data_IF_243429652193
#
_entry.id   IF_243429652193
#
_cell.length_a   1.000
_cell.length_b   1.000
_cell.length_c   1.000
_cell.angle_alpha   90.00
_cell.angle_beta   90.00
_cell.angle_gamma   90.00
#
_symmetry.space_group_name_H-M   'P 1'
#
loop_
_entity.id
_entity.type
_entity.pdbx_description
1 polymer ?
#
# COMPACT_ATOMS: atom_id res chain seq x y z
N UNK A 1 -11.55 1.64 -2.96
CA UNK A 1 -12.44 -0.20 -2.81
C UNK A 1 -11.12 -1.02 -3.04
N UNK A 2 -11.21 -2.67 -2.59
CA UNK A 2 -10.10 -3.54 -2.17
C UNK A 2 -9.80 -3.64 -3.96
N UNK A 3 -10.98 -3.75 -4.97
CA UNK A 3 -10.94 -3.89 -6.20
C UNK A 3 -9.98 -3.30 -6.79
N UNK A 4 -9.79 -2.00 -6.48
CA UNK A 4 -9.01 -0.98 -7.07
C UNK A 4 -7.58 -1.45 -6.78
N UNK A 5 -7.35 -2.27 -6.11
CA UNK A 5 -5.74 -2.04 -5.13
C UNK A 5 -5.76 -3.56 -5.97
N UNK A 6 -4.15 -4.39 -6.85
CA UNK A 6 -3.71 -5.45 -7.23
C UNK A 6 -2.17 -5.66 -6.11
N UNK A 7 -2.19 -6.77 -5.51
CA UNK A 7 -0.75 -7.31 -4.71
C UNK A 7 -0.31 -8.29 -6.42
N UNK A 8 1.19 -7.20 -7.00
CA UNK A 8 1.81 -8.49 -7.38
C UNK A 8 2.75 -8.91 -6.96
N UNK A 9 3.15 -10.06 -7.63
CA UNK A 9 4.56 -10.44 -7.21
C UNK A 9 5.35 -11.07 -7.76
N UNK A 10 6.61 -11.67 -7.92
CA UNK A 10 7.55 -12.11 -8.77
C UNK A 10 7.40 -13.46 -8.86
N UNK A 11 7.40 -14.13 -7.64
CA UNK A 11 6.99 -15.48 -7.53
C UNK A 11 5.96 -16.25 -6.44
N UNK A 12 6.12 -17.16 -7.41
CA UNK A 12 4.41 -18.10 -6.63
C UNK A 12 4.51 -18.72 -5.22
N UNK A 13 5.92 -18.99 -4.73
CA UNK A 13 5.86 -18.94 -3.03
C UNK A 13 5.15 -17.29 -2.19
N UNK A 14 5.18 -16.23 -2.59
CA UNK A 14 4.67 -15.42 -2.16
C UNK A 14 3.61 -14.89 -2.20
N UNK A 15 3.35 -15.76 -3.83
CA UNK A 15 1.83 -15.36 -3.97
C UNK A 15 0.51 -16.51 -3.12
N UNK A 16 1.53 -17.77 -2.75
CA UNK A 16 0.64 -18.36 -1.86
C UNK A 16 0.46 -17.94 -0.38
N UNK A 17 1.64 -17.56 -0.08
CA UNK A 17 1.87 -16.70 1.72
C UNK A 17 0.63 -15.83 1.24
N UNK A 18 0.44 -14.56 0.80
CA UNK A 18 -0.48 -13.43 0.62
C UNK A 18 -1.79 -13.95 0.59
N UNK A 19 -2.09 -14.96 -0.23
CA UNK A 19 -3.27 -15.32 -0.11
C UNK A 19 -3.81 -16.21 1.17
N UNK A 20 -3.10 -16.88 1.10
CA UNK A 20 -2.88 -17.46 2.93
C UNK A 20 -3.35 -16.65 4.05
N UNK A 21 -2.16 -15.36 3.99
CA UNK A 21 -2.50 -14.22 5.23
C UNK A 21 -3.85 -13.46 4.91
N UNK A 22 -4.56 -12.95 3.10
CA UNK A 22 -5.40 -12.70 2.92
C UNK A 22 -6.90 -13.13 3.63
N UNK A 23 -6.67 -14.28 3.89
CA UNK A 23 -7.39 -15.31 4.26
C UNK A 23 -8.13 -15.08 6.03
N UNK A 24 -7.22 -14.40 6.39
CA UNK A 24 -7.19 -14.02 7.78
C UNK A 24 -7.45 -12.30 7.73
N UNK A 25 -7.62 -12.00 7.03
CA UNK A 25 -8.25 -10.04 6.91
C UNK A 25 -9.73 -10.34 6.21
N UNK A 26 -10.55 -9.98 6.52
CA UNK A 26 -11.92 -10.25 6.26
C UNK A 26 -12.29 -8.94 5.11
N UNK A 27 -11.61 -7.77 5.36
CA UNK A 27 -11.14 -6.42 5.08
C UNK A 27 -10.58 -6.48 3.70
N UNK A 28 -9.88 -7.80 3.40
CA UNK A 28 -8.78 -7.56 1.90
C UNK A 28 -9.53 -8.85 1.24
N UNK A 29 -10.79 -9.45 1.47
CA UNK A 29 -11.62 -10.13 0.35
C UNK A 29 -11.90 -9.32 -0.89
N UNK A 30 -12.16 -10.16 -1.65
CA UNK A 30 -11.95 -9.59 -3.68
C UNK A 30 -10.68 -9.28 -3.71
N UNK A 31 -9.64 -8.65 -2.76
CA UNK A 31 -8.07 -8.17 -3.62
C UNK A 31 -7.76 -9.13 -4.38
N UNK A 32 -7.53 -8.56 -5.41
CA UNK A 32 -6.95 -9.22 -6.30
C UNK A 32 -5.13 -9.59 -5.92
N UNK A 33 -4.72 -11.16 -6.42
CA UNK A 33 -3.43 -11.49 -5.63
C UNK A 33 -3.02 -12.34 -6.49
N UNK A 34 -2.16 -11.98 -7.32
CA UNK A 34 -1.19 -12.49 -8.41
C UNK A 34 0.15 -12.14 -8.67
N UNK A 35 0.67 -13.36 -9.51
CA UNK A 35 1.85 -13.34 -9.92
C UNK A 35 2.04 -12.38 -11.61
N UNK A 36 3.41 -11.60 -11.58
CA UNK A 36 3.69 -10.61 -12.96
C UNK A 36 3.49 -11.22 -14.48
N UNK A 37 3.77 -12.99 -14.14
CA UNK A 37 3.30 -13.65 -15.27
C UNK A 37 2.18 -14.04 -15.77
N UNK A 38 1.06 -13.89 -14.97
CA UNK A 38 -0.16 -14.12 -15.31
C UNK A 38 -1.47 -12.76 -14.76
N UNK A 39 -0.03 -11.24 -15.29
CA UNK A 39 -1.10 -10.30 -15.15
C UNK A 39 -1.18 -8.81 -16.62
N UNK A 40 -0.43 -10.26 -17.68
CA UNK A 40 -0.55 -9.46 -19.16
C UNK A 40 -1.82 -8.37 -19.59
N UNK A 41 -1.35 -7.21 -19.69
CA UNK A 41 -3.02 -7.04 -20.39
C UNK A 41 -3.71 -6.50 -19.23
N UNK A 42 -3.42 -6.30 -18.54
CA UNK A 42 -4.50 -6.13 -17.25
C UNK A 42 -3.58 -4.68 -16.74
N UNK A 43 -4.90 -3.98 -15.88
CA UNK A 43 -4.26 -2.78 -15.16
C UNK A 43 -5.11 -2.59 -13.77
N UNK A 44 -4.64 -1.93 -12.89
CA UNK A 44 -5.30 -1.52 -11.69
C UNK A 44 -4.97 -0.16 -11.21
N UNK A 45 -6.01 0.69 -10.89
CA UNK A 45 -5.72 2.10 -10.37
C UNK A 45 -4.26 1.93 -9.29
N UNK A 46 -4.19 1.17 -8.10
CA UNK A 46 -3.21 1.04 -7.86
C UNK A 46 -2.45 -0.74 -7.65
N UNK A 47 -1.20 -0.40 -7.55
CA UNK A 47 -0.10 -1.66 -7.42
C UNK A 47 0.39 -2.05 -6.76
N UNK A 48 0.53 -2.53 -5.58
CA UNK A 48 1.64 -3.29 -4.49
C UNK A 48 2.61 -4.27 -5.16
N UNK A 49 3.94 -3.58 -5.59
CA UNK A 49 4.98 -5.46 -5.96
C UNK A 49 5.65 -5.38 -4.81
N UNK A 50 5.93 -6.94 -4.69
CA UNK A 50 6.61 -7.40 -4.00
C UNK A 50 7.37 -8.02 -4.97
N UNK A 51 9.04 -7.64 -4.83
CA UNK A 51 9.67 -8.71 -5.68
C UNK A 51 11.06 -9.46 -4.70
N UNK A 52 10.18 -9.85 -3.76
CA UNK A 52 10.64 -10.91 -2.85
C UNK A 52 12.15 -11.21 -2.95
N UNK A 53 13.08 -11.08 -3.64
CA UNK A 53 13.96 -11.63 -3.76
C UNK A 53 15.22 -10.41 -2.80
N UNK A 54 16.16 -11.41 -1.87
CA UNK A 54 17.00 -10.72 -1.08
C UNK A 54 17.87 -11.40 -0.15
N UNK A 55 18.96 -11.56 -0.99
CA UNK A 55 20.44 -13.07 -0.67
C UNK A 55 21.62 -12.03 -0.45
N UNK A 56 22.46 -13.09 -0.03
CA UNK A 56 23.93 -12.67 0.53
C UNK A 56 24.51 -12.65 -1.31
N UNK A 57 24.10 -13.85 -1.78
CA UNK A 57 25.02 -13.65 -3.66
C UNK A 57 24.21 -12.62 -4.23
N UNK A 58 23.19 -11.83 -4.08
CA UNK A 58 23.05 -10.85 -5.10
C UNK A 58 22.53 -11.34 -6.00
N UNK A 59 21.56 -12.62 -6.25
CA UNK A 59 21.34 -13.27 -7.47
C UNK A 59 19.35 -12.41 -7.51
N UNK A 60 19.41 -12.25 -8.10
CA UNK A 60 17.91 -11.43 -8.10
C UNK A 60 17.21 -12.50 -8.92
N UNK A 61 17.90 -13.72 -9.93
CA UNK A 61 16.52 -14.46 -10.77
C UNK A 61 15.73 -13.92 -12.06
N UNK A 62 14.77 -14.60 -11.61
CA UNK A 62 13.67 -13.87 -12.52
C UNK A 62 13.66 -12.36 -12.75
N UNK A 63 14.00 -11.28 -11.69
CA UNK A 63 14.49 -10.60 -11.84
C UNK A 63 15.21 -9.57 -12.96
N UNK A 64 16.04 -9.97 -13.43
CA UNK A 64 17.04 -9.76 -14.63
C UNK A 64 16.47 -9.83 -15.62
N UNK A 65 15.26 -10.68 -15.85
CA UNK A 65 14.74 -10.58 -17.42
C UNK A 65 13.47 -8.77 -17.42
N UNK A 66 14.22 -8.28 -18.04
CA UNK A 66 13.94 -6.42 -18.48
C UNK A 66 12.52 -6.50 -19.04
N UNK A 67 12.28 -7.65 -19.73
CA UNK A 67 10.60 -7.27 -20.19
C UNK A 67 9.16 -7.65 -19.52
N UNK A 68 10.24 -8.49 -18.44
CA UNK A 68 9.21 -8.95 -16.96
C UNK A 68 8.62 -7.56 -16.29
N UNK A 69 10.03 -6.99 -16.01
CA UNK A 69 9.99 -5.82 -15.00
C UNK A 69 9.32 -5.37 -15.66
N UNK A 70 9.40 -4.72 -16.87
CA UNK A 70 8.58 -3.33 -17.54
C UNK A 70 7.01 -3.61 -17.62
N UNK A 71 7.12 -4.97 -17.53
CA UNK A 71 5.73 -5.39 -17.30
C UNK A 71 4.96 -5.14 -16.31
N UNK A 72 5.40 -5.46 -14.99
CA UNK A 72 5.21 -5.18 -13.28
C UNK A 72 5.27 -3.81 -13.46
N UNK A 73 5.95 -3.21 -13.91
CA UNK A 73 6.26 -1.54 -13.47
C UNK A 73 4.56 -0.87 -14.19
N UNK A 74 4.29 -1.51 -15.71
CA UNK A 74 3.21 -0.68 -16.32
C UNK A 74 1.99 -0.44 -16.13
N UNK A 75 1.57 -1.34 -14.91
CA UNK A 75 0.56 -1.89 -14.89
C UNK A 75 -0.69 -1.11 -13.51
N UNK A 76 0.32 0.03 -13.00
CA UNK A 76 -0.32 1.02 -11.98
C UNK A 76 -0.76 1.84 -12.87
N UNK A 77 -2.42 2.61 -12.88
CA UNK A 77 -2.65 3.71 -13.34
C UNK A 77 -2.68 4.89 -12.37
N UNK A 78 -2.97 4.64 -11.10
CA UNK A 78 -2.38 6.37 -10.52
C UNK A 78 -1.26 5.80 -9.23
N UNK A 79 -1.27 4.23 -8.86
CA UNK A 79 0.05 4.63 -7.44
C UNK A 79 0.37 3.02 -7.55
N UNK A 80 1.99 3.31 -7.79
CA UNK A 80 3.08 1.82 -7.76
C UNK A 80 3.42 2.06 -6.32
N UNK A 81 3.80 1.22 -5.88
CA UNK A 81 4.44 1.21 -4.52
C UNK A 81 5.07 -0.44 -4.65
N UNK A 82 6.78 -0.45 -4.74
CA UNK A 82 7.40 -1.19 -4.62
C UNK A 82 8.41 -1.64 -3.56
N UNK A 83 7.72 -3.07 -3.11
CA UNK A 83 8.71 -3.59 -1.92
C UNK A 83 9.81 -4.78 -2.16
N UNK A 84 11.52 -4.28 -1.97
CA UNK A 84 11.74 -5.34 -2.42
C UNK A 84 13.47 -4.65 -1.62
N UNK A 85 14.57 -5.49 -1.72
CA UNK A 85 16.26 -5.41 -1.65
C UNK A 85 16.47 -4.42 -2.76
N UNK A 86 16.89 -3.39 -2.52
CA UNK A 86 17.33 -2.55 -3.57
C UNK A 86 18.70 -2.67 -3.56
N UNK A 87 20.03 -3.27 -2.96
CA UNK A 87 21.00 -3.17 -2.80
C UNK A 87 21.24 -4.41 -3.61
N UNK A 88 20.81 -5.61 -3.64
CA UNK A 88 20.38 -7.09 -4.25
C UNK A 88 20.38 -6.63 -5.99
N UNK A 89 19.34 -6.21 -5.58
CA UNK A 89 18.77 -5.29 -7.65
C UNK A 89 19.69 -4.56 -8.39
N UNK A 90 20.42 -3.30 -7.07
CA UNK A 90 21.47 -2.81 -8.20
C UNK A 90 22.73 -3.23 -9.33
N UNK A 91 23.18 -4.24 -8.10
CA UNK A 91 23.98 -5.16 -8.67
C UNK A 91 23.56 -6.42 -9.80
N UNK A 92 22.25 -6.00 -10.36
CA UNK A 92 21.84 -7.31 -11.39
C UNK A 92 21.73 -6.91 -12.63
N UNK A 93 21.99 -5.25 -12.84
CA UNK A 93 21.85 -4.82 -14.07
C UNK A 93 21.60 -3.27 -14.20
N UNK A 94 21.54 -3.17 -15.61
CA UNK A 94 21.48 -1.32 -15.62
C UNK A 94 20.05 -1.11 -15.35
N UNK A 95 19.46 -1.52 -15.54
CA UNK A 95 17.78 -0.82 -15.32
C UNK A 95 17.59 -1.00 -14.24
N UNK A 96 17.94 -1.75 -13.47
CA UNK A 96 17.75 -1.58 -11.85
C UNK A 96 18.59 -0.34 -11.51
N UNK A 97 19.49 0.38 -11.95
CA UNK A 97 20.06 1.16 -11.33
C UNK A 97 19.36 2.91 -11.82
N UNK A 98 19.18 2.06 -12.86
CA UNK A 98 18.37 3.37 -13.61
C UNK A 98 16.86 3.74 -13.07
N UNK A 99 16.04 2.64 -12.40
CA UNK A 99 14.83 2.67 -11.44
C UNK A 99 15.20 3.25 -10.20
N UNK A 100 16.22 3.15 -10.20
CA UNK A 100 16.87 3.31 -8.04
C UNK A 100 17.34 4.70 -8.59
N UNK A 101 17.94 5.15 -9.59
CA UNK A 101 17.89 6.82 -9.68
C UNK A 101 16.71 7.50 -10.19
N UNK A 102 16.09 7.02 -10.87
CA UNK A 102 14.58 7.11 -10.92
C UNK A 102 13.68 7.75 -9.80
N UNK A 103 13.66 6.86 -8.74
CA UNK A 103 13.36 7.19 -7.41
C UNK A 103 13.93 7.83 -6.59
N UNK A 104 15.14 7.74 -6.75
CA UNK A 104 15.65 8.69 -5.39
C UNK A 104 15.80 10.41 -6.02
N UNK A 105 15.64 10.88 -7.38
CA UNK A 105 15.41 12.07 -7.93
C UNK A 105 13.37 12.30 -7.93
N UNK A 106 12.74 12.03 -7.30
CA UNK A 106 11.33 11.47 -7.26
C UNK A 106 10.90 11.55 -5.48
N UNK A 107 12.01 11.77 -5.12
CA UNK A 107 11.82 11.28 -3.38
C UNK A 107 10.98 10.31 -3.03
N UNK A 108 11.33 9.30 -3.76
CA UNK A 108 10.31 8.06 -3.79
C UNK A 108 11.17 6.95 -3.38
N UNK A 109 12.28 6.97 -3.14
CA UNK A 109 12.85 5.88 -2.41
C UNK A 109 13.07 5.96 -0.91
N UNK A 110 13.76 4.63 -0.43
CA UNK A 110 13.90 4.79 1.23
C UNK A 110 13.09 3.37 1.65
N UNK A 111 13.27 3.52 3.17
CA UNK A 111 12.54 2.49 4.09
C UNK A 111 11.62 2.72 4.44
N UNK A 112 10.45 3.69 4.15
CA UNK A 112 9.12 4.65 4.78
C UNK A 112 8.35 4.34 3.89
N UNK A 113 7.25 4.33 4.45
CA UNK A 113 5.83 4.60 3.50
C UNK A 113 5.74 6.24 3.97
N UNK A 114 5.35 6.93 3.58
CA UNK A 114 4.71 8.23 4.14
C UNK A 114 2.86 8.43 3.76
N UNK A 115 2.46 8.10 4.75
CA UNK A 115 1.34 8.19 4.54
C UNK A 115 0.40 9.99 5.04
N UNK A 116 -0.55 10.34 4.30
CA UNK A 116 -1.34 11.59 4.78
C UNK A 116 -2.60 11.32 5.28
N UNK A 117 -2.97 12.10 6.08
CA UNK A 117 -4.11 11.96 6.73
C UNK A 117 -5.00 12.53 5.91
N UNK A 118 -6.37 11.88 5.37
CA UNK A 118 -7.44 12.11 4.21
C UNK A 118 -8.60 13.45 4.67
N UNK A 119 -8.22 13.37 5.99
CA UNK A 119 -9.22 14.37 6.73
C UNK A 119 -8.60 15.48 7.80
N UNK A 120 -7.14 15.29 7.80
CA UNK A 120 -6.65 16.02 8.58
C UNK A 120 -5.14 16.65 8.03
N UNK A 121 -5.80 17.20 6.48
CA UNK A 121 -4.49 17.88 5.62
C UNK A 121 -3.34 18.29 6.21
N UNK A 122 -2.08 17.72 5.95
CA UNK A 122 -0.54 18.32 5.99
C UNK A 122 -0.38 17.29 7.36
N UNK A 123 -1.00 16.07 7.87
CA UNK A 123 -1.18 15.49 8.72
C UNK A 123 -0.24 14.55 8.35
N UNK A 124 1.04 14.26 8.15
CA UNK A 124 1.51 12.92 8.04
C UNK A 124 2.33 12.00 8.62
N UNK A 125 2.23 10.42 8.51
CA UNK A 125 2.87 9.47 9.78
C UNK A 125 3.65 8.59 8.64
N UNK A 126 4.58 8.38 9.32
CA UNK A 126 5.62 7.66 8.60
C UNK A 126 5.38 5.65 9.08
N UNK A 127 5.68 5.45 8.03
CA UNK A 127 5.18 3.53 8.30
C UNK A 127 6.42 3.09 7.51
N UNK A 128 7.40 2.22 8.61
CA UNK A 128 8.20 1.63 7.86
C UNK A 128 7.99 -0.32 8.65
N UNK A 129 7.24 -0.61 9.39
CA UNK A 129 7.17 -2.05 10.19
C UNK A 129 5.73 -2.34 10.62
N UNK A 130 5.48 -2.81 10.59
CA UNK A 130 3.48 -3.71 10.99
C UNK A 130 3.37 -3.18 12.58
N UNK A 131 4.20 -2.17 13.54
CA UNK A 131 3.62 -1.91 14.53
C UNK A 131 3.13 -0.54 14.59
N UNK A 132 4.11 0.40 13.00
CA UNK A 132 3.92 1.94 13.12
C UNK A 132 2.47 2.18 12.69
N UNK A 133 2.10 1.39 12.42
CA UNK A 133 0.34 1.39 11.79
C UNK A 133 -0.48 1.00 12.88
N UNK A 134 0.08 0.60 13.92
CA UNK A 134 -0.88 0.97 15.26
C UNK A 134 -1.13 2.26 15.72
N UNK A 135 0.00 3.10 15.50
CA UNK A 135 -1.02 5.07 15.65
C UNK A 135 -1.94 5.18 14.83
N UNK A 136 -2.08 4.86 13.45
CA UNK A 136 -2.74 4.91 12.74
C UNK A 136 -4.18 3.71 12.56
N UNK A 137 -4.35 2.95 13.70
CA UNK A 137 -5.33 1.70 13.42
C UNK A 137 -6.37 1.89 13.01
N UNK A 138 -7.69 2.97 13.48
CA UNK A 138 -8.49 3.55 12.94
C UNK A 138 -8.48 4.29 10.83
N UNK A 139 -7.34 4.21 11.08
CA UNK A 139 -7.23 4.69 9.20
C UNK A 139 -7.08 5.94 8.89
N UNK A 140 -7.12 6.68 10.25
CA UNK A 140 -6.95 8.53 9.99
C UNK A 140 -5.55 8.70 10.58
N UNK A 141 -5.45 9.46 11.60
CA UNK A 141 -4.34 9.82 12.54
C UNK A 141 -4.79 9.88 13.93
N UNK A 142 -4.05 10.55 14.66
CA UNK A 142 -4.03 9.92 15.97
C UNK A 142 -5.29 11.47 16.72
N UNK A 143 -5.17 12.42 15.76
CA UNK A 143 -5.76 13.55 16.47
C UNK A 143 -7.39 13.16 16.56
N UNK A 144 -8.27 13.74 17.08
CA UNK A 144 -9.74 14.24 17.12
C UNK A 144 -10.26 14.13 15.99
N UNK A 145 -11.81 13.66 15.72
CA UNK A 145 -12.18 13.21 14.31
C UNK A 145 -13.31 14.98 14.33
N UNK A 146 -13.70 15.18 15.04
CA UNK A 146 -14.37 16.41 14.90
C UNK A 146 -15.11 16.74 13.80
N UNK A 147 -15.72 15.90 12.75
CA UNK A 147 -16.08 15.99 11.90
C UNK A 147 -17.65 16.34 12.51
N UNK A 148 -18.75 17.17 11.24
CA UNK A 148 -20.06 17.79 12.33
C UNK A 148 -20.70 16.35 11.21
N UNK A 149 -21.74 16.14 12.72
CA UNK A 149 -22.48 15.14 12.56
C UNK A 149 -24.13 15.36 12.25
N UNK A 150 -24.84 14.77 11.51
CA UNK A 150 -26.25 14.60 10.75
C UNK A 150 -26.98 15.73 12.24
N UNK A 151 -26.86 15.00 13.37
CA UNK A 151 -28.04 15.65 14.03
C UNK A 151 -26.89 16.95 14.91
N UNK A 152 -25.99 17.23 14.23
CA UNK A 152 -25.36 18.61 14.66
C UNK A 152 -23.88 18.75 15.79
N UNK A 153 -23.75 17.64 16.26
CA UNK A 153 -22.81 17.39 17.31
C UNK A 153 -21.33 17.07 16.34
N UNK A 154 -20.30 17.38 16.92
CA UNK A 154 -19.31 16.91 16.37
C UNK A 154 -18.84 15.66 17.02
N UNK A 155 -17.98 14.81 15.73
CA UNK A 155 -17.11 13.64 16.26
C UNK A 155 -16.35 13.61 17.42
N UNK A 156 -16.31 13.04 18.34
CA UNK A 156 -15.84 12.85 19.37
C UNK A 156 -14.54 11.55 19.38
N UNK A 157 -14.48 10.96 18.47
CA UNK A 157 -13.89 9.79 18.15
C UNK A 157 -12.81 10.18 17.36
N UNK A 158 -11.34 9.25 17.67
CA UNK A 158 -10.43 9.47 17.07
C UNK A 158 -10.13 9.38 15.68
N UNK A 159 -10.02 10.30 14.66
CA UNK A 159 -9.54 10.23 13.44
C UNK A 159 -9.65 9.14 12.77
N UNK A 160 -10.79 8.63 12.04
CA UNK A 160 -10.98 7.54 11.41
C UNK A 160 -11.28 7.47 10.04
N UNK A 161 -10.72 6.35 8.90
CA UNK A 161 -11.73 6.51 7.42
C UNK A 161 -12.26 5.55 7.12
N UNK A 162 -12.81 4.43 8.11
CA UNK A 162 -13.86 3.46 7.36
C UNK A 162 -15.18 4.50 7.36
N UNK A 163 -15.66 5.44 7.76
CA UNK A 163 -16.61 6.18 7.36
C UNK A 163 -16.35 7.64 7.80
N UNK A 164 -15.93 7.97 6.24
CA UNK A 164 -15.54 9.43 5.95
C UNK A 164 -16.59 10.48 6.13
N UNK A 165 -17.73 10.29 5.65
CA UNK A 165 -18.50 11.06 5.46
C UNK A 165 -19.80 11.37 6.91
N UNK A 166 -19.21 10.09 7.70
CA UNK A 166 -20.05 10.26 9.40
C UNK A 166 -21.66 9.81 9.05
N UNK A 167 -21.55 8.71 7.85
CA UNK A 167 -23.18 8.38 7.61
C UNK A 167 -23.66 7.25 8.80
N UNK A 168 -23.17 6.28 8.81
CA UNK A 168 -23.27 5.37 9.60
C UNK A 168 -22.93 5.55 11.17
N UNK A 169 -21.91 6.66 11.62
CA UNK A 169 -20.98 6.79 12.86
C UNK A 169 -22.30 7.40 13.72
N UNK A 170 -22.35 6.62 14.83
CA UNK A 170 -23.64 7.40 16.11
C UNK A 170 -22.99 8.21 17.07
N UNK A 171 -23.43 9.35 17.35
CA UNK A 171 -23.36 10.37 18.29
C UNK A 171 -23.36 9.57 19.93
N UNK A 172 -22.29 9.80 20.48
CA UNK A 172 -22.02 9.54 21.46
C UNK A 172 -22.52 10.54 22.64
N UNK A 173 -22.41 11.51 21.95
CA UNK A 173 -23.42 12.93 23.01
C UNK A 173 -24.83 12.94 23.47
N UNK A 174 -25.27 13.04 24.23
CA UNK A 174 -26.90 12.95 25.00
C UNK A 174 -27.22 13.95 23.25
N UNK A 175 -28.06 13.56 22.67
CA UNK A 175 -28.56 13.82 21.37
C UNK A 175 -30.05 13.72 21.72
N UNK A 176 -30.78 14.61 21.27
CA UNK A 176 -32.24 14.91 21.33
C UNK A 176 -32.74 14.73 20.04
N UNK A 177 -31.99 13.56 19.06
CA UNK A 177 -32.63 13.54 17.94
C UNK A 177 -32.39 11.63 17.52
#
# INVERSE_FOLDING_TARGET
>A
KTEQVTILTTYSGQLFLFRSLRKQHKNLEGMKITVVDNYQGEESDIILLSLVRSNEKGNVGFLKTENRICVALSRAKYGLYIMGNMDNLYNSGNLWKQIKETLVNQDSYGDELTLECAIHSGITTKVAKSDDFNIIIEGGCSKLCKSLLMCGHYCTSICHSYDHEHLEFKCMELCNK
#
